data_IF_880390789118
#
_entry.id   IF_880390789118
#
_cell.length_a   1.000
_cell.length_b   1.000
_cell.length_c   1.000
_cell.angle_alpha   90.00
_cell.angle_beta   90.00
_cell.angle_gamma   90.00
#
_symmetry.space_group_name_H-M   'P 1'
#
loop_
_entity.id
_entity.type
_entity.pdbx_description
1 polymer ?
#
# COMPACT_ATOMS: atom_id res chain seq x y z
N UNK A 1 -15.20 2.35 12.37
CA UNK A 1 -14.41 2.64 11.12
C UNK A 1 -14.31 3.66 10.48
N UNK A 2 -13.66 4.23 10.28
CA UNK A 2 -12.61 5.71 10.67
C UNK A 2 -13.16 6.49 9.80
N UNK A 3 -14.39 6.70 9.12
CA UNK A 3 -14.69 7.44 7.97
C UNK A 3 -14.18 9.00 7.55
N UNK A 4 -14.15 9.56 8.99
CA UNK A 4 -12.98 10.83 8.83
C UNK A 4 -11.93 10.77 7.65
N UNK A 5 -10.91 10.14 7.71
CA UNK A 5 -10.09 9.69 6.47
C UNK A 5 -10.82 9.40 4.81
N UNK A 6 -11.31 9.73 4.85
CA UNK A 6 -12.55 9.44 3.17
C UNK A 6 -12.11 10.78 2.64
N UNK A 7 -11.29 10.69 1.48
CA UNK A 7 -11.25 11.55 0.69
C UNK A 7 -12.04 11.47 -0.75
N UNK A 8 -11.97 12.14 -1.51
CA UNK A 8 -12.51 12.07 -2.82
C UNK A 8 -11.08 11.43 -3.70
N UNK A 9 -10.79 10.16 -3.71
CA UNK A 9 -9.14 9.83 -3.94
C UNK A 9 -9.94 8.86 -5.59
N UNK A 10 -9.17 8.05 -6.79
CA UNK A 10 -9.42 7.47 -7.52
C UNK A 10 -9.29 6.01 -6.54
N UNK A 11 -10.51 5.63 -6.82
CA UNK A 11 -10.96 4.06 -6.67
C UNK A 11 -10.13 2.98 -6.33
N UNK A 12 -9.20 2.97 -7.81
CA UNK A 12 -8.59 2.26 -7.72
C UNK A 12 -6.65 2.16 -6.52
N UNK A 13 -6.46 3.07 -5.97
CA UNK A 13 -5.73 3.46 -4.68
C UNK A 13 -5.94 3.00 -3.71
N UNK A 14 -7.92 3.09 -3.15
CA UNK A 14 -7.73 2.52 -2.24
C UNK A 14 -8.09 0.99 -2.57
N UNK A 15 -7.88 0.62 -3.45
CA UNK A 15 -7.78 -0.75 -4.02
C UNK A 15 -6.38 -1.55 -3.60
N UNK A 16 -5.36 -0.40 -4.00
CA UNK A 16 -4.20 -1.05 -3.84
C UNK A 16 -3.82 -0.59 -2.45
N UNK A 17 -4.52 0.23 -1.57
CA UNK A 17 -4.34 0.29 -0.11
C UNK A 17 -4.82 -0.56 0.78
N UNK A 18 -5.97 -1.22 0.42
CA UNK A 18 -6.01 -2.54 0.98
C UNK A 18 -5.69 -3.54 0.90
N UNK A 19 -4.89 -4.19 -0.28
CA UNK A 19 -4.22 -4.72 -0.43
C UNK A 19 -2.82 -5.14 0.32
N UNK A 20 -2.59 -3.98 0.32
CA UNK A 20 -1.09 -3.43 1.47
C UNK A 20 -2.03 -4.00 3.38
N UNK A 21 -2.92 -3.16 3.29
CA UNK A 21 -3.03 -3.73 5.06
C UNK A 21 -3.30 -4.87 4.68
N UNK A 22 -4.11 -5.77 3.74
CA UNK A 22 -4.76 -7.36 4.41
C UNK A 22 -3.14 -8.38 3.90
N UNK A 23 -2.39 -7.88 2.80
CA UNK A 23 -1.48 -8.85 2.42
C UNK A 23 -0.05 -8.76 2.56
N UNK A 24 0.26 -7.58 3.56
CA UNK A 24 1.53 -7.13 4.10
C UNK A 24 1.79 -7.81 4.75
N UNK A 25 3.56 -9.00 4.54
CA UNK A 25 3.88 -9.98 5.37
C UNK A 25 4.59 -9.31 6.45
N UNK A 26 4.76 -9.98 8.21
CA UNK A 26 5.38 -8.89 9.08
C UNK A 26 6.95 -8.62 8.94
N UNK A 27 7.50 -9.28 7.98
CA UNK A 27 8.25 -8.85 7.37
C UNK A 27 9.09 -7.71 6.43
N UNK A 28 8.09 -7.23 6.16
CA UNK A 28 7.40 -5.89 5.22
C UNK A 28 7.63 -6.00 4.12
N UNK A 29 6.66 -7.47 3.48
CA UNK A 29 6.72 -7.89 2.33
C UNK A 29 4.97 -8.11 1.78
N UNK A 30 4.75 -7.54 0.29
CA UNK A 30 3.62 -8.22 0.13
C UNK A 30 3.68 -9.05 -0.45
N UNK A 31 2.40 -10.12 -0.50
CA UNK A 31 2.36 -11.29 -1.01
C UNK A 31 1.36 -11.06 -2.11
N UNK A 32 2.66 -11.05 -3.30
CA UNK A 32 1.73 -11.07 -4.68
C UNK A 32 0.90 -11.74 -5.33
N UNK A 33 1.30 -13.19 -4.84
CA UNK A 33 -0.24 -14.04 -5.47
C UNK A 33 -1.35 -13.57 -5.11
N UNK A 34 -1.61 -13.57 -3.47
CA UNK A 34 -2.80 -13.46 -2.85
C UNK A 34 -2.87 -11.17 -3.46
N UNK A 35 -2.23 -10.62 -3.84
CA UNK A 35 -2.60 -9.20 -4.07
C UNK A 35 -2.79 -9.13 -5.84
N UNK A 36 -2.26 -9.93 -6.58
CA UNK A 36 -2.64 -10.78 -7.90
C UNK A 36 -4.05 -11.24 -7.93
N UNK A 37 -4.59 -12.14 -7.63
CA UNK A 37 -5.92 -12.75 -7.07
C UNK A 37 -7.09 -11.60 -6.89
N UNK A 38 -6.67 -11.03 -5.72
CA UNK A 38 -7.06 -9.76 -5.79
C UNK A 38 -7.58 -8.51 -6.53
N UNK A 39 -6.58 -8.33 -7.07
CA UNK A 39 -6.68 -7.03 -7.94
C UNK A 39 -7.51 -7.70 -9.22
N UNK A 40 -7.25 -8.94 -9.84
CA UNK A 40 -7.81 -9.21 -10.96
C UNK A 40 -9.38 -9.63 -10.28
N UNK A 41 -10.00 -9.62 -9.39
CA UNK A 41 -11.17 -10.06 -8.82
C UNK A 41 -12.11 -8.72 -8.84
N UNK A 42 -10.90 -7.03 -8.24
CA UNK A 42 -11.51 -6.09 -8.85
C UNK A 42 -11.48 -5.37 -9.86
N UNK A 43 -10.80 -5.71 -10.34
CA UNK A 43 -10.71 -5.51 -11.86
C UNK A 43 -12.31 -5.61 -12.61
N UNK A 44 -11.99 -6.78 -12.51
CA UNK A 44 -13.48 -7.68 -13.20
C UNK A 44 -15.18 -6.90 -12.71
N UNK A 45 -14.84 -6.60 -11.39
CA UNK A 45 -16.35 -6.73 -10.48
C UNK A 45 -16.06 -5.01 -11.03
N UNK A 46 -15.24 -3.80 -10.88
CA UNK A 46 -15.78 -2.44 -10.91
C UNK A 46 -15.29 -1.98 -12.08
N UNK A 47 -14.82 -2.56 -13.10
CA UNK A 47 -14.40 -2.47 -14.55
C UNK A 47 -13.61 -1.56 -14.62
N UNK A 48 -12.21 -1.61 -13.92
CA UNK A 48 -10.79 -0.97 -13.55
C UNK A 48 -9.74 -1.47 -14.56
N UNK A 49 -9.81 -0.65 -14.99
CA UNK A 49 -8.15 -0.75 -16.04
C UNK A 49 -7.32 -0.99 -15.48
N UNK A 50 -6.15 -2.34 -16.03
CA UNK A 50 -5.08 -2.40 -15.64
C UNK A 50 -3.95 -0.83 -15.49
N UNK A 51 -4.41 -0.10 -16.26
CA UNK A 51 -3.09 1.32 -16.14
C UNK A 51 -3.89 2.03 -15.10
N UNK A 52 -4.92 1.82 -15.04
CA UNK A 52 -5.41 2.84 -13.37
C UNK A 52 -4.98 2.09 -12.16
N UNK A 53 -5.07 0.59 -12.13
CA UNK A 53 -4.17 0.14 -11.00
C UNK A 53 -2.70 0.60 -11.10
N UNK A 54 -2.04 0.18 -12.38
CA UNK A 54 -0.69 0.91 -12.21
C UNK A 54 -0.22 2.38 -11.80
N UNK A 55 -1.02 3.38 -12.01
CA UNK A 55 -1.33 4.61 -11.87
C UNK A 55 -1.25 4.70 -9.91
N UNK A 56 -2.08 3.63 -9.79
CA UNK A 56 -2.34 3.68 -8.33
C UNK A 56 -1.21 2.74 -7.62
N UNK A 57 -0.56 1.89 -7.91
CA UNK A 57 0.31 1.35 -6.93
C UNK A 57 1.67 2.73 -7.15
N UNK A 58 1.88 3.42 -8.03
CA UNK A 58 2.23 4.41 -8.22
C UNK A 58 2.57 4.96 -7.27
N UNK A 59 1.18 5.73 -6.91
CA UNK A 59 1.23 6.28 -6.25
C UNK A 59 1.15 6.12 -4.64
N UNK A 60 0.40 4.82 -4.55
CA UNK A 60 0.64 4.44 -3.10
C UNK A 60 1.86 4.28 -2.90
N UNK A 61 2.91 3.55 -3.29
CA UNK A 61 4.21 3.61 -3.70
C UNK A 61 5.01 5.27 -3.07
N UNK A 62 4.55 5.80 -3.47
CA UNK A 62 5.35 7.35 -3.37
C UNK A 62 4.49 7.72 -2.04
N UNK A 63 3.23 7.65 -1.94
CA UNK A 63 2.74 8.36 -0.64
C UNK A 63 3.30 7.31 0.57
N UNK A 64 4.04 6.15 0.42
CA UNK A 64 4.82 5.45 1.64
C UNK A 64 6.04 5.76 1.87
N UNK A 65 7.24 6.13 0.96
CA UNK A 65 8.52 6.65 0.86
C UNK A 65 8.01 7.73 1.58
N UNK A 66 6.68 8.71 1.48
CA UNK A 66 7.11 10.03 2.28
C UNK A 66 5.85 9.83 3.54
N UNK A 67 5.66 8.30 4.05
CA UNK A 67 4.74 8.65 5.11
C UNK A 67 5.78 8.66 6.23
N UNK A 68 6.25 10.05 6.84
CA UNK A 68 6.45 9.95 8.06
C UNK A 68 5.70 10.13 9.63
N UNK A 69 4.49 9.79 9.56
CA UNK A 69 3.76 9.98 10.62
C UNK A 69 4.51 9.18 11.98
N UNK A 70 5.24 7.88 11.47
CA UNK A 70 5.09 7.34 12.86
C UNK A 70 6.92 8.15 13.60
N UNK A 71 7.55 8.65 12.65
CA UNK A 71 8.88 8.93 12.92
C UNK A 71 8.45 10.72 13.41
N UNK A 72 7.30 11.69 13.46
CA UNK A 72 6.92 12.41 13.81
C UNK A 72 6.41 12.84 15.05
N UNK A 73 5.49 11.37 15.34
CA UNK A 73 5.08 10.71 16.38
C UNK A 73 6.29 10.44 17.80
N UNK A 74 6.90 9.38 16.82
CA UNK A 74 8.12 9.30 18.19
C UNK A 74 8.91 10.63 18.36
N UNK A 75 9.18 11.60 17.30
CA UNK A 75 10.30 12.15 17.92
C UNK A 75 9.89 13.74 18.13
N UNK A 76 8.67 14.43 17.84
CA UNK A 76 8.08 15.36 17.50
C UNK A 76 6.53 15.11 18.90
N UNK A 77 6.23 14.01 19.33
CA UNK A 77 5.15 14.24 19.94
C UNK A 77 5.59 12.63 20.96
N UNK A 78 6.85 12.14 21.40
CA UNK A 78 7.46 11.21 22.82
C UNK A 78 6.26 10.18 22.39
N UNK A 79 5.55 10.00 21.39
CA UNK A 79 4.07 8.54 21.20
C UNK A 79 4.85 7.51 20.30
N UNK A 80 5.13 6.52 21.61
CA UNK A 80 6.49 5.67 21.22
C UNK A 80 5.02 4.33 20.69
N UNK A 81 3.64 4.32 20.70
CA UNK A 81 2.41 3.41 20.45
C UNK A 81 2.88 2.69 18.78
N UNK A 82 3.09 3.50 18.01
CA UNK A 82 3.56 3.19 17.19
C UNK A 82 4.87 2.57 16.59
N UNK A 83 5.92 2.38 17.21
CA UNK A 83 7.44 2.08 17.15
C UNK A 83 7.08 0.63 16.79
N UNK A 84 6.78 -0.32 17.33
CA UNK A 84 6.78 -1.74 16.76
C UNK A 84 5.83 -1.78 15.33
N UNK A 85 5.14 -1.38 14.93
CA UNK A 85 5.11 -1.05 13.43
C UNK A 85 5.84 -0.55 12.34
N UNK A 86 6.75 0.36 13.12
CA UNK A 86 7.95 0.92 12.05
C UNK A 86 9.08 -0.07 10.90
N UNK A 87 9.96 -1.40 11.66
CA UNK A 87 10.19 -1.95 10.96
C UNK A 87 9.32 -2.51 9.75
N UNK A 88 8.54 -3.07 9.94
CA UNK A 88 7.51 -3.68 8.77
C UNK A 88 7.32 -2.64 7.43
N UNK A 89 6.94 -1.44 8.52
CA UNK A 89 6.39 -0.76 7.36
C UNK A 89 8.12 0.05 6.43
N UNK A 90 9.08 0.31 7.21
CA UNK A 90 10.20 0.55 6.55
C UNK A 90 10.81 -0.27 5.66
N UNK A 91 10.71 -1.65 6.26
CA UNK A 91 11.49 -2.48 5.38
C UNK A 91 10.17 -2.95 3.77
N UNK A 92 8.86 -2.61 4.00
CA UNK A 92 8.11 -2.53 3.15
C UNK A 92 8.10 -1.33 1.99
N UNK A 93 8.50 -0.07 2.35
CA UNK A 93 9.00 0.56 1.07
C UNK A 93 10.70 0.39 0.76
N UNK A 94 11.73 -0.03 0.99
CA UNK A 94 12.37 -0.50 0.78
C UNK A 94 11.98 -1.82 -0.57
N UNK A 95 11.55 -2.76 -0.16
CA UNK A 95 11.21 -3.85 -0.71
C UNK A 95 10.36 -3.63 -1.91
N UNK A 96 9.28 -2.71 -1.71
CA UNK A 96 8.43 -2.59 -2.84
C UNK A 96 9.41 -1.45 -4.00
N UNK A 97 10.37 -0.75 -3.09
CA UNK A 97 11.47 -0.22 -4.15
C UNK A 97 12.00 -0.87 -5.42
N UNK A 98 12.14 -2.03 -4.86
CA UNK A 98 13.40 -2.74 -5.17
C UNK A 98 12.37 -3.91 -6.59
N UNK A 99 11.30 -4.38 -5.80
CA UNK A 99 10.64 -5.18 -6.65
C UNK A 99 9.27 -4.35 -7.53
N UNK A 100 9.68 -3.09 -8.01
CA UNK A 100 8.49 -2.39 -8.00
C UNK A 100 7.43 -2.88 -9.16
N UNK A 101 8.55 -3.29 -10.37
CA UNK A 101 8.15 -3.82 -11.21
C UNK A 101 6.68 -5.17 -11.38
N UNK A 102 7.21 -5.81 -10.24
CA UNK A 102 6.93 -7.08 -10.15
C UNK A 102 5.16 -6.65 -9.08
N UNK A 103 5.57 -6.25 -8.51
CA UNK A 103 3.92 -5.04 -7.79
C UNK A 103 2.80 -4.67 -8.86
N UNK A 104 3.63 -3.92 -9.84
CA UNK A 104 3.18 -3.17 -10.72
C UNK A 104 1.96 -4.44 -11.66
N UNK A 105 2.97 -5.04 -11.94
CA UNK A 105 2.40 -6.41 -12.68
C UNK A 105 1.39 -6.94 -11.92
N UNK A 106 1.69 -7.57 -10.61
CA UNK A 106 0.83 -8.60 -9.78
C UNK A 106 -0.99 -7.41 -9.40
N UNK A 107 -0.69 -5.84 -9.89
CA UNK A 107 -2.21 -5.43 -10.01
C UNK A 107 -2.49 -5.13 -11.52
N UNK A 108 -1.56 -4.93 -12.63
CA UNK A 108 -2.02 -4.75 -13.88
C UNK A 108 -1.90 -5.77 -14.55
N UNK A 109 -1.47 -6.90 -14.53
CA UNK A 109 -1.40 -8.31 -15.49
C UNK A 109 -2.69 -9.08 -15.31
#
# INVERSE_FOLDING_TARGET
MDWDRLGVQPRAEEAVRAAVIFFVRPVGTLDLPKARAYARAYRRTADAKPSELAAAVHRVWWERLNDFWMLRWHYERGDTRADSQFPAASALAVWWTREYDAVCEAFSG
#
